data_IF_446194930872
#
_entry.id   IF_446194930872
#
_cell.length_a   1.000
_cell.length_b   1.000
_cell.length_c   1.000
_cell.angle_alpha   90.00
_cell.angle_beta   90.00
_cell.angle_gamma   90.00
#
_symmetry.space_group_name_H-M   'P 1'
#
loop_
_entity.id
_entity.type
_entity.pdbx_description
1 polymer ?
#
# COMPACT_ATOMS: atom_id res chain seq x y z
N UNK A 1 12.56 5.34 0.71
CA UNK A 1 13.96 6.14 0.80
C UNK A 1 14.79 4.66 1.36
N UNK A 2 15.85 4.24 1.34
CA UNK A 2 16.32 3.06 1.51
C UNK A 2 17.36 4.09 2.32
N UNK A 3 17.08 4.07 4.14
CA UNK A 3 18.24 4.81 5.28
C UNK A 3 19.77 4.63 4.19
N UNK A 4 20.34 5.11 3.98
CA UNK A 4 21.78 4.65 4.09
C UNK A 4 22.29 3.89 5.27
N UNK A 5 22.85 2.58 5.29
CA UNK A 5 23.71 2.38 6.37
C UNK A 5 25.03 3.07 6.81
N UNK A 6 24.92 3.62 8.25
CA UNK A 6 26.31 3.95 8.97
C UNK A 6 27.09 2.86 8.84
N UNK A 7 28.10 3.02 8.14
CA UNK A 7 29.36 2.00 8.61
C UNK A 7 29.58 2.66 9.69
N UNK A 8 30.15 1.61 10.29
CA UNK A 8 30.34 2.39 11.71
C UNK A 8 29.58 2.90 13.08
N UNK A 9 28.58 2.25 13.50
CA UNK A 9 27.93 2.68 14.10
C UNK A 9 28.27 3.79 15.03
N UNK A 10 28.15 5.16 15.43
CA UNK A 10 28.66 5.71 16.29
C UNK A 10 28.09 5.92 17.64
N UNK A 11 28.26 6.47 18.62
CA UNK A 11 27.37 6.13 20.08
C UNK A 11 26.75 7.47 20.00
N UNK A 12 26.02 8.14 19.21
CA UNK A 12 25.33 9.21 19.12
C UNK A 12 24.79 9.96 20.54
N UNK A 13 24.21 8.59 21.26
CA UNK A 13 23.34 8.38 22.59
C UNK A 13 22.17 8.79 22.20
N UNK A 14 21.04 8.14 23.07
CA UNK A 14 19.60 8.27 23.19
C UNK A 14 18.74 9.74 22.49
N UNK A 15 19.89 10.98 23.49
CA UNK A 15 19.25 12.28 22.76
C UNK A 15 19.70 12.81 21.50
N UNK A 16 20.39 12.05 20.72
CA UNK A 16 20.65 12.14 19.43
C UNK A 16 19.57 12.02 18.09
N UNK A 17 18.23 11.45 18.71
CA UNK A 17 17.14 10.85 18.24
C UNK A 17 16.93 11.86 17.18
N UNK A 18 15.74 11.46 16.35
CA UNK A 18 15.02 12.40 15.32
C UNK A 18 13.72 12.54 16.17
N UNK A 19 12.62 13.67 15.76
CA UNK A 19 11.57 13.76 15.96
C UNK A 19 10.68 14.22 15.02
N UNK A 20 9.22 13.54 14.62
CA UNK A 20 8.47 14.19 13.41
C UNK A 20 7.24 14.00 13.67
N UNK A 21 6.38 15.00 13.02
CA UNK A 21 5.25 15.12 13.32
C UNK A 21 4.64 14.49 11.84
N UNK A 22 3.52 14.32 11.60
CA UNK A 22 2.51 14.51 10.30
C UNK A 22 0.88 14.83 10.68
N UNK A 23 0.41 15.21 10.02
CA UNK A 23 -0.84 15.72 10.31
C UNK A 23 -1.50 15.88 8.73
N UNK A 24 -2.60 15.22 8.39
CA UNK A 24 -3.20 15.20 7.13
C UNK A 24 -5.30 15.71 7.82
N UNK A 25 -5.46 16.83 7.13
CA UNK A 25 -6.63 16.65 6.26
C UNK A 25 -7.70 16.23 5.66
N UNK A 26 -8.24 15.63 5.66
CA UNK A 26 -9.29 14.59 4.78
C UNK A 26 -10.66 14.59 4.48
N UNK A 27 -11.03 14.86 3.43
CA UNK A 27 -12.23 15.17 3.05
C UNK A 27 -12.59 14.27 1.99
N UNK A 28 -13.42 12.96 2.27
CA UNK A 28 -14.01 12.35 1.20
C UNK A 28 -15.50 12.01 0.93
N UNK A 29 -15.73 12.21 -0.15
CA UNK A 29 -17.10 12.31 -0.87
C UNK A 29 -17.27 10.75 -1.64
N UNK A 30 -18.60 9.77 -1.26
CA UNK A 30 -18.55 8.94 -1.69
C UNK A 30 -19.93 8.59 -2.45
N UNK A 31 -20.38 8.47 -3.08
CA UNK A 31 -21.95 7.94 -4.42
C UNK A 31 -21.98 6.77 -4.43
N UNK A 32 -22.61 6.02 -4.01
CA UNK A 32 -22.59 4.55 -4.67
C UNK A 32 -24.06 4.50 -4.73
N UNK A 33 -24.57 3.87 -5.79
CA UNK A 33 -26.20 3.35 -6.67
C UNK A 33 -26.67 2.93 -5.68
N UNK A 34 -26.43 1.76 -4.94
CA UNK A 34 -27.18 0.71 -4.07
C UNK A 34 -27.39 0.97 -2.35
N UNK A 35 -26.62 2.60 -1.82
CA UNK A 35 -26.48 3.18 -0.70
C UNK A 35 -27.98 4.32 -0.91
N UNK A 36 -28.71 4.61 0.25
CA UNK A 36 -29.85 5.33 0.26
C UNK A 36 -29.49 7.17 0.53
N UNK A 37 -28.01 6.93 0.86
CA UNK A 37 -27.71 8.34 0.89
C UNK A 37 -26.03 8.45 1.11
N UNK A 38 -25.53 9.59 0.08
CA UNK A 38 -24.00 10.12 0.01
C UNK A 38 -23.27 10.02 1.16
N UNK A 39 -21.95 9.45 1.08
CA UNK A 39 -20.93 9.71 2.27
C UNK A 39 -20.57 11.17 2.19
N UNK A 40 -20.04 11.81 3.60
CA UNK A 40 -19.39 12.82 3.49
C UNK A 40 -18.82 12.76 4.79
N UNK A 41 -17.21 12.07 4.66
CA UNK A 41 -16.37 12.10 5.82
C UNK A 41 -15.61 13.63 6.13
N UNK A 42 -14.91 13.92 7.11
CA UNK A 42 -14.60 14.91 7.06
C UNK A 42 -13.46 15.36 8.24
N UNK A 43 -12.21 14.37 8.16
CA UNK A 43 -11.33 13.84 9.28
C UNK A 43 -9.81 14.78 9.38
N UNK A 44 -9.63 14.41 10.15
CA UNK A 44 -8.15 15.29 10.83
C UNK A 44 -7.37 13.84 11.22
N UNK A 45 -5.90 13.48 10.78
CA UNK A 45 -4.84 12.71 11.27
C UNK A 45 -4.24 13.55 12.58
N UNK A 46 -3.33 13.37 12.83
CA UNK A 46 -2.36 13.92 13.64
C UNK A 46 -1.33 12.80 14.54
N UNK A 47 -0.10 12.19 13.86
CA UNK A 47 0.91 11.43 13.98
C UNK A 47 2.40 11.96 14.64
N UNK A 48 2.26 12.33 15.86
CA UNK A 48 3.68 12.28 16.23
C UNK A 48 4.29 11.49 16.66
N UNK A 49 6.46 11.36 16.68
CA UNK A 49 6.57 10.15 16.46
C UNK A 49 8.55 11.13 16.68
N UNK A 50 8.28 9.86 17.60
CA UNK A 50 10.64 9.65 18.13
C UNK A 50 10.82 9.15 17.86
N UNK A 51 12.21 9.28 17.25
CA UNK A 51 13.55 7.66 17.25
C UNK A 51 14.70 8.15 18.01
N UNK A 52 15.07 7.07 18.47
CA UNK A 52 16.55 7.66 19.36
C UNK A 52 17.31 7.33 18.89
N UNK A 53 18.67 8.30 18.95
CA UNK A 53 20.25 8.11 17.92
C UNK A 53 20.52 6.52 18.70
N UNK A 54 21.58 5.94 17.59
CA UNK A 54 22.06 5.12 18.57
C UNK A 54 22.81 4.65 19.64
N UNK A 55 22.30 3.87 20.47
CA UNK A 55 22.77 3.37 21.92
C UNK A 55 23.09 1.84 21.56
N UNK A 56 24.60 1.97 22.51
CA UNK A 56 24.94 0.40 22.13
C UNK A 56 24.52 -0.67 21.04
N UNK A 57 24.29 -0.26 19.57
CA UNK A 57 24.67 -0.73 18.88
C UNK A 57 22.63 -1.01 18.52
N UNK A 58 21.85 0.08 19.54
CA UNK A 58 20.37 -0.57 19.11
C UNK A 58 20.00 0.78 19.03
N UNK A 59 18.24 0.89 18.41
CA UNK A 59 17.53 2.19 17.96
C UNK A 59 16.35 1.94 18.73
N UNK A 60 15.72 2.94 19.27
CA UNK A 60 14.01 2.76 19.56
C UNK A 60 13.33 3.43 18.66
N UNK A 61 11.86 3.49 18.52
CA UNK A 61 11.02 4.75 17.89
C UNK A 61 9.57 4.16 18.22
N UNK A 62 9.05 5.30 18.73
CA UNK A 62 7.79 5.52 19.16
C UNK A 62 6.60 6.27 18.34
N UNK A 63 5.86 5.99 17.87
CA UNK A 63 4.39 6.97 17.00
C UNK A 63 3.07 6.59 17.55
N UNK A 64 2.42 7.72 17.91
CA UNK A 64 0.94 7.77 18.64
C UNK A 64 0.23 8.46 16.86
N UNK A 65 -1.03 7.55 16.77
CA UNK A 65 -1.78 8.23 15.53
C UNK A 65 -3.15 8.79 16.39
N UNK A 66 -3.23 9.80 16.03
CA UNK A 66 -4.69 10.42 16.51
C UNK A 66 -5.63 10.45 15.47
N UNK A 67 -6.72 10.17 15.34
CA UNK A 67 -8.09 11.10 14.00
C UNK A 67 -9.22 11.24 14.19
N UNK A 68 -9.41 12.14 14.28
CA UNK A 68 -10.62 12.71 14.88
C UNK A 68 -11.54 13.43 13.88
N UNK A 69 -12.89 13.53 14.04
CA UNK A 69 -13.75 14.16 13.19
C UNK A 69 -13.43 15.55 13.11
N UNK A 70 -13.91 16.45 12.25
CA UNK A 70 -13.86 17.92 12.27
C UNK A 70 -14.52 18.65 11.51
N UNK A 71 -15.87 18.18 10.82
CA UNK A 71 -16.54 18.62 10.08
C UNK A 71 -17.85 17.07 9.39
N UNK A 72 -18.23 17.41 8.56
CA UNK A 72 -19.49 16.29 8.24
C UNK A 72 -18.84 15.13 8.57
N UNK A 73 -19.65 13.77 9.22
CA UNK A 73 -19.91 12.65 9.75
C UNK A 73 -20.53 11.71 8.79
N UNK A 74 -21.58 12.15 7.64
CA UNK A 74 -22.41 11.32 7.52
C UNK A 74 -21.51 10.19 6.37
N UNK A 75 -20.97 9.35 7.15
CA UNK A 75 -20.30 7.54 6.28
C UNK A 75 -20.31 6.87 7.70
N UNK A 76 -20.48 5.46 6.74
CA UNK A 76 -20.25 4.87 7.23
C UNK A 76 -18.79 4.18 8.15
N UNK A 77 -18.40 4.27 9.20
CA UNK A 77 -17.21 4.04 9.36
C UNK A 77 -16.71 2.87 9.63
N UNK A 78 -17.78 1.67 9.64
CA UNK A 78 -17.52 0.38 10.02
C UNK A 78 -18.12 0.28 11.15
N UNK A 79 -17.89 1.23 12.41
CA UNK A 79 -18.52 0.68 13.55
C UNK A 79 -19.32 1.86 14.19
N UNK A 80 -19.70 2.93 13.74
CA UNK A 80 -20.40 4.27 14.24
C UNK A 80 -22.66 3.28 13.67
N UNK A 81 -22.19 2.57 12.92
CA UNK A 81 -24.00 2.06 12.27
C UNK A 81 -24.57 2.48 11.48
N UNK A 82 -23.41 3.75 10.89
CA UNK A 82 -24.75 4.84 9.71
C UNK A 82 -24.43 3.63 8.17
N UNK A 83 -25.24 2.58 8.35
CA UNK A 83 -25.36 1.55 7.62
C UNK A 83 -25.52 1.89 6.15
N UNK A 84 -26.77 3.17 6.19
CA UNK A 84 -27.01 3.86 4.74
C UNK A 84 -26.23 4.64 4.20
N UNK A 85 -25.25 5.04 4.49
CA UNK A 85 -24.18 5.26 3.86
C UNK A 85 -23.17 4.61 2.85
N UNK A 86 -22.37 4.97 2.32
CA UNK A 86 -20.80 4.01 1.62
C UNK A 86 -19.53 4.38 2.57
N UNK A 87 -19.20 3.05 2.73
CA UNK A 87 -17.94 3.33 3.62
C UNK A 87 -16.75 3.83 3.36
N UNK A 88 -16.46 5.04 4.74
CA UNK A 88 -15.07 5.33 4.46
C UNK A 88 -14.26 4.89 5.47
N UNK A 89 -13.13 4.02 5.69
CA UNK A 89 -12.77 3.80 6.93
C UNK A 89 -11.81 4.47 7.29
N UNK A 90 -12.43 6.02 7.91
CA UNK A 90 -11.53 7.19 8.43
C UNK A 90 -12.20 6.76 9.79
N UNK A 91 -11.69 6.22 10.71
CA UNK A 91 -12.47 5.93 12.00
C UNK A 91 -11.42 6.82 13.02
N UNK A 92 -12.41 7.60 13.70
CA UNK A 92 -12.07 8.26 14.97
C UNK A 92 -11.53 7.55 15.85
N UNK A 93 -10.04 7.87 16.21
CA UNK A 93 -9.28 6.89 16.85
C UNK A 93 -7.86 7.23 17.73
N UNK A 94 -7.54 6.64 18.74
CA UNK A 94 -6.11 6.95 19.62
C UNK A 94 -5.84 6.23 19.77
N UNK A 95 -4.46 5.70 18.97
CA UNK A 95 -3.85 4.24 18.74
C UNK A 95 -2.07 4.61 19.23
N UNK A 96 -1.62 3.91 19.65
CA UNK A 96 0.30 3.55 19.38
C UNK A 96 0.29 2.95 17.98
N UNK A 97 0.65 3.95 16.97
CA UNK A 97 0.65 3.63 15.69
C UNK A 97 1.81 2.52 15.22
N UNK A 98 3.14 2.73 16.06
CA UNK A 98 4.39 2.08 15.92
C UNK A 98 5.19 2.55 17.50
N UNK A 99 5.48 1.08 17.97
CA UNK A 99 6.96 1.12 18.91
C UNK A 99 7.71 -0.05 18.84
N UNK A 100 8.85 0.51 18.12
CA UNK A 100 9.81 -1.06 17.93
C UNK A 100 11.28 -1.14 18.34
N UNK A 101 12.17 -2.03 18.59
CA UNK A 101 13.45 -1.74 18.55
C UNK A 101 14.45 -2.65 17.71
N UNK A 102 15.31 -1.69 17.20
CA UNK A 102 15.97 -2.07 16.17
C UNK A 102 17.75 -2.28 16.53
N UNK A 103 18.33 -3.48 16.12
CA UNK A 103 19.44 -4.01 17.14
C UNK A 103 20.03 -4.01 15.21
N UNK A 104 21.54 -3.75 15.43
CA UNK A 104 22.58 -3.44 14.44
C UNK A 104 23.71 -3.98 14.94
N UNK A 105 23.90 -5.08 15.78
CA UNK A 105 24.85 -5.52 16.25
C UNK A 105 25.58 -6.73 15.19
N UNK A 106 24.68 -7.13 14.42
CA UNK A 106 25.79 -8.52 13.56
C UNK A 106 25.49 -7.21 11.85
N UNK A 107 27.02 -7.36 11.23
CA UNK A 107 27.42 -6.49 10.35
C UNK A 107 26.58 -7.24 8.60
N UNK A 108 25.87 -5.59 8.25
CA UNK A 108 25.22 -6.32 7.09
C UNK A 108 23.82 -6.64 7.60
N UNK A 109 23.27 -6.49 9.10
CA UNK A 109 22.27 -7.26 9.21
C UNK A 109 21.14 -6.13 10.43
N UNK A 110 20.13 -5.76 9.86
CA UNK A 110 19.07 -5.29 10.91
C UNK A 110 18.19 -6.38 11.24
N UNK A 111 17.88 -6.30 12.60
CA UNK A 111 17.03 -7.20 13.69
C UNK A 111 15.94 -6.05 14.03
N UNK A 112 14.50 -6.12 13.71
CA UNK A 112 13.45 -5.29 14.44
C UNK A 112 12.58 -5.96 15.12
N UNK A 113 12.09 -5.81 16.13
CA UNK A 113 11.14 -6.18 17.12
C UNK A 113 10.21 -5.24 17.41
N UNK A 114 8.88 -5.43 17.36
CA UNK A 114 7.83 -4.62 18.54
C UNK A 114 6.49 -4.20 16.99
N UNK A 115 6.00 -3.65 16.92
CA UNK A 115 5.13 -2.90 16.21
C UNK A 115 5.43 -1.93 15.07
N UNK A 116 5.63 -2.30 13.82
CA UNK A 116 5.94 -1.67 13.06
C UNK A 116 5.35 -1.33 11.78
N UNK A 117 5.37 -0.40 10.97
CA UNK A 117 4.83 -0.28 9.52
C UNK A 117 5.98 -0.79 8.80
N UNK A 118 4.83 -1.93 7.38
CA UNK A 118 6.20 -2.43 6.79
C UNK A 118 5.50 -2.02 5.25
N UNK A 119 6.27 -2.11 4.30
CA UNK A 119 5.79 -1.73 3.03
C UNK A 119 6.87 -2.47 2.05
N UNK A 120 6.66 -3.41 1.71
CA UNK A 120 6.96 -4.53 0.88
C UNK A 120 7.28 -4.28 -0.94
N UNK A 121 7.79 -3.96 -1.45
CA UNK A 121 8.38 -3.86 -3.26
C UNK A 121 7.23 -2.89 -3.45
N UNK A 122 5.52 -2.69 -4.22
CA UNK A 122 4.61 -2.00 -4.67
C UNK A 122 3.67 -2.12 -3.67
N UNK A 123 3.99 -2.94 -2.47
CA UNK A 123 2.55 -3.14 -1.61
C UNK A 123 1.64 -3.65 -1.97
N UNK A 124 1.58 -4.62 -3.18
CA UNK A 124 0.74 -5.49 -3.70
C UNK A 124 0.24 -6.61 -2.95
N UNK A 125 1.40 -6.86 -2.00
CA UNK A 125 1.44 -7.92 -1.04
C UNK A 125 1.53 -7.47 0.53
N UNK A 126 2.63 -6.59 0.87
CA UNK A 126 2.25 -6.09 2.36
C UNK A 126 2.43 -4.72 2.11
N UNK A 127 1.63 -3.79 2.69
CA UNK A 127 1.99 -2.75 2.95
C UNK A 127 0.99 -2.24 4.09
N UNK A 128 1.51 -0.10 4.51
CA UNK A 128 0.95 0.15 5.36
C UNK A 128 -0.52 0.94 5.35
N UNK A 129 -1.05 0.82 4.24
CA UNK A 129 -1.91 1.91 3.97
C UNK A 129 -2.38 3.38 3.99
N UNK A 130 -0.66 3.79 4.32
CA UNK A 130 -0.62 5.48 4.55
C UNK A 130 -1.15 6.19 4.24
N UNK A 131 -2.32 5.99 3.18
CA UNK A 131 -2.99 6.89 2.16
C UNK A 131 -4.19 6.89 2.97
N UNK A 132 -4.79 6.26 4.19
CA UNK A 132 -6.22 6.08 4.83
C UNK A 132 -5.60 6.84 6.18
N UNK A 133 -6.40 7.37 7.31
CA UNK A 133 -5.86 7.88 8.34
C UNK A 133 -5.62 7.22 8.85
N UNK A 134 -5.98 6.28 9.21
CA UNK A 134 -5.24 5.15 10.12
C UNK A 134 -4.01 4.36 9.13
N UNK A 135 -3.30 3.50 10.43
CA UNK A 135 -2.01 2.95 9.39
C UNK A 135 -2.36 1.56 9.31
N UNK A 136 -2.06 0.67 8.57
CA UNK A 136 -1.84 -0.61 8.58
C UNK A 136 -0.68 -0.99 9.86
N UNK A 137 -0.26 -1.59 10.51
CA UNK A 137 1.16 -1.66 11.45
C UNK A 137 1.18 -3.17 11.81
N UNK A 138 2.00 -3.88 12.41
CA UNK A 138 2.45 -5.16 12.42
C UNK A 138 2.85 -5.59 13.32
N UNK A 139 2.53 -6.52 14.43
CA UNK A 139 3.33 -6.91 15.70
C UNK A 139 3.95 -7.94 15.32
N UNK A 140 5.38 -7.88 15.75
CA UNK A 140 6.52 -9.00 15.02
C UNK A 140 7.32 -8.70 15.02
N UNK A 141 8.70 -9.24 14.40
CA UNK A 141 10.10 -9.25 14.35
C UNK A 141 10.65 -9.58 12.79
N UNK A 142 11.50 -8.91 12.47
CA UNK A 142 12.26 -8.87 11.11
C UNK A 142 13.48 -8.69 11.44
N UNK A 143 13.94 -9.42 10.65
CA UNK A 143 15.80 -9.44 9.95
C UNK A 143 15.22 -8.97 8.36
N UNK A 144 16.23 -8.36 8.39
CA UNK A 144 17.24 -7.97 6.83
C UNK A 144 18.06 -7.76 7.03
N UNK A 145 18.95 -8.66 5.68
CA UNK A 145 20.85 -8.82 5.54
C UNK A 145 20.66 -8.83 4.41
N UNK A 146 22.21 -7.89 3.99
CA UNK A 146 22.85 -7.79 2.89
C UNK A 146 24.22 -8.40 3.23
N UNK A 147 24.41 -9.35 4.44
CA UNK A 147 25.88 -10.19 4.64
C UNK A 147 25.87 -10.99 3.53
N UNK A 148 25.41 -11.60 2.63
CA UNK A 148 25.74 -12.19 1.75
C UNK A 148 25.43 -11.88 0.78
N UNK A 149 27.12 -11.48 -0.70
CA UNK A 149 27.37 -10.68 -1.42
C UNK A 149 26.18 -11.07 -2.59
N UNK A 150 26.14 -9.56 -3.11
CA UNK A 150 24.79 -9.42 -4.31
C UNK A 150 23.46 -9.65 -3.78
N UNK A 151 23.05 -10.03 -2.71
CA UNK A 151 21.20 -10.16 -2.30
C UNK A 151 20.99 -9.56 -0.88
N UNK A 152 20.01 -8.95 -1.08
CA UNK A 152 19.48 -8.53 0.55
C UNK A 152 18.05 -9.69 0.74
N UNK A 153 18.66 -10.16 2.26
CA UNK A 153 17.51 -11.08 2.49
C UNK A 153 16.30 -10.43 3.29
N UNK A 154 15.33 -10.73 3.76
CA UNK A 154 14.58 -10.19 4.47
C UNK A 154 13.61 -11.67 5.13
N UNK A 155 13.63 -11.84 6.16
CA UNK A 155 11.95 -12.37 6.68
C UNK A 155 11.78 -11.46 7.56
N UNK A 156 10.66 -12.08 7.87
CA UNK A 156 9.47 -11.48 8.91
C UNK A 156 8.53 -12.28 9.17
N UNK A 157 8.14 -11.98 10.79
CA UNK A 157 7.16 -13.16 11.38
C UNK A 157 6.27 -12.01 12.03
N UNK A 158 4.97 -12.39 11.70
CA UNK A 158 4.09 -11.36 12.07
C UNK A 158 2.62 -12.10 13.21
N UNK A 159 2.54 -11.77 14.14
CA UNK A 159 1.44 -12.12 15.01
C UNK A 159 0.44 -11.54 15.15
N UNK A 160 0.59 -10.51 14.87
CA UNK A 160 -0.75 -9.80 14.75
C UNK A 160 -0.44 -8.61 13.59
N UNK A 161 -1.89 -8.10 13.13
CA UNK A 161 -2.32 -6.81 12.05
C UNK A 161 -2.64 -6.05 12.55
N UNK A 162 -2.29 -5.08 12.90
CA UNK A 162 -3.36 -3.92 13.31
C UNK A 162 -3.85 -3.42 11.98
N UNK A 163 -5.40 -3.05 11.93
CA UNK A 163 -5.71 -2.69 10.83
C UNK A 163 -6.47 -1.32 10.56
N UNK A 164 -6.43 -0.74 9.41
CA UNK A 164 -6.76 1.02 9.20
C UNK A 164 -8.41 1.11 10.03
N UNK A 165 -9.03 -0.20 10.71
CA UNK A 165 -10.26 0.35 11.17
C UNK A 165 -10.66 0.07 12.38
N UNK A 166 -9.29 0.92 12.99
CA UNK A 166 -9.07 0.92 14.41
C UNK A 166 -9.33 -0.28 15.48
N UNK A 167 -8.56 -0.42 16.71
CA UNK A 167 -8.87 -1.36 17.52
C UNK A 167 -10.07 -1.45 18.60
N UNK A 168 -11.35 -0.42 18.47
CA UNK A 168 -12.75 -0.69 18.59
C UNK A 168 -13.19 -1.40 17.88
N UNK A 169 -12.70 -1.93 16.27
CA UNK A 169 -13.56 -2.53 15.56
C UNK A 169 -13.40 -4.24 16.20
N UNK A 170 -13.98 -5.27 15.48
CA UNK A 170 -14.13 -6.15 15.48
C UNK A 170 -13.20 -6.79 14.40
N UNK A 171 -13.11 -5.89 13.31
CA UNK A 171 -12.35 -6.04 12.45
C UNK A 171 -10.90 -5.42 12.26
N UNK A 172 -10.45 -4.77 13.59
CA UNK A 172 -9.48 -3.91 13.33
C UNK A 172 -7.82 -4.43 13.90
N UNK A 173 -8.23 -5.75 14.32
CA UNK A 173 -7.24 -6.82 14.50
C UNK A 173 -7.45 -8.26 13.79
N UNK A 174 -6.31 -8.53 13.63
CA UNK A 174 -6.07 -10.09 12.85
C UNK A 174 -4.80 -10.49 13.36
N UNK A 175 -5.39 -11.49 14.71
CA UNK A 175 -4.83 -12.41 15.14
C UNK A 175 -4.14 -13.44 14.07
N UNK A 176 -2.87 -13.93 13.69
CA UNK A 176 -2.15 -14.31 12.63
C UNK A 176 -0.86 -15.42 13.59
N UNK A 177 -0.42 -16.24 12.14
CA UNK A 177 1.18 -16.61 12.31
C UNK A 177 1.53 -16.11 10.62
N UNK A 178 1.58 -15.41 10.39
CA UNK A 178 2.31 -15.07 8.91
C UNK A 178 4.28 -15.09 9.08
N UNK A 179 4.38 -15.71 8.01
CA UNK A 179 6.18 -15.85 7.90
C UNK A 179 6.20 -15.31 6.62
N UNK A 180 6.96 -14.12 6.22
CA UNK A 180 7.63 -13.32 5.37
C UNK A 180 8.79 -13.61 4.74
N UNK A 181 9.05 -14.43 3.63
CA UNK A 181 10.40 -14.70 3.14
C UNK A 181 10.54 -13.68 1.71
N UNK A 182 11.65 -12.83 2.18
CA UNK A 182 11.50 -12.30 0.36
C UNK A 182 13.32 -12.34 0.34
N UNK A 183 13.82 -12.28 -1.32
CA UNK A 183 14.99 -12.18 -1.42
C UNK A 183 15.20 -11.11 -2.46
N UNK A 184 15.78 -10.14 -2.76
CA UNK A 184 16.31 -8.84 -4.10
C UNK A 184 17.31 -9.40 -4.55
N UNK A 185 17.87 -9.29 -5.33
CA UNK A 185 18.98 -9.27 -6.07
C UNK A 185 20.01 -7.94 -6.15
N UNK A 186 21.16 -7.42 -6.36
CA UNK A 186 21.50 -6.53 -6.87
C UNK A 186 21.41 -6.35 -8.16
N UNK A 187 21.40 -5.29 -9.05
CA UNK A 187 21.29 -5.17 -10.14
C UNK A 187 21.57 -6.13 -11.10
N UNK A 188 21.03 -6.96 -12.27
CA UNK A 188 21.43 -7.60 -13.05
C UNK A 188 21.87 -7.20 -14.33
N UNK A 189 22.27 -7.69 -15.32
CA UNK A 189 22.13 -6.96 -16.96
C UNK A 189 20.47 -6.83 -17.40
N UNK A 190 19.48 -7.55 -16.67
CA UNK A 190 18.02 -7.45 -16.64
C UNK A 190 17.29 -6.90 -16.16
N UNK A 191 17.64 -5.77 -14.92
CA UNK A 191 17.69 -5.52 -13.95
C UNK A 191 17.46 -6.04 -12.34
N UNK A 192 16.83 -5.39 -11.50
CA UNK A 192 16.97 -6.32 -10.36
C UNK A 192 15.57 -7.43 -10.78
N UNK A 193 16.09 -8.68 -9.95
CA UNK A 193 15.05 -10.32 -9.40
C UNK A 193 14.81 -9.90 -8.35
N UNK A 194 13.50 -10.17 -7.85
CA UNK A 194 13.11 -10.60 -6.71
C UNK A 194 12.18 -12.19 -6.57
N UNK A 195 12.45 -12.92 -5.31
CA UNK A 195 11.61 -13.62 -5.33
C UNK A 195 11.20 -13.66 -3.75
N UNK A 196 9.98 -14.37 -3.64
CA UNK A 196 9.57 -14.07 -2.59
C UNK A 196 8.40 -15.47 -2.12
N UNK A 197 8.19 -15.85 -0.82
CA UNK A 197 7.46 -16.58 -0.44
C UNK A 197 6.60 -16.70 0.85
N UNK A 198 4.94 -15.73 1.04
CA UNK A 198 4.33 -15.30 2.11
C UNK A 198 3.61 -16.55 2.36
N UNK A 199 3.10 -17.01 3.56
CA UNK A 199 2.57 -18.10 4.25
C UNK A 199 1.56 -17.25 5.28
N UNK A 200 0.29 -16.67 5.01
CA UNK A 200 -0.82 -16.45 6.26
C UNK A 200 -1.28 -17.35 6.18
N UNK A 201 -1.23 -17.43 7.90
CA UNK A 201 -2.15 -18.24 8.84
C UNK A 201 -3.29 -17.03 9.44
N UNK A 202 -4.15 -16.84 8.85
CA UNK A 202 -5.19 -15.66 9.74
C UNK A 202 -6.19 -16.02 10.63
N UNK A 203 -5.98 -16.37 11.94
CA UNK A 203 -6.59 -16.95 12.52
C UNK A 203 -8.60 -16.10 12.77
N UNK A 204 -8.68 -15.17 12.98
CA UNK A 204 -9.63 -13.86 13.10
C UNK A 204 -10.36 -13.92 11.51
N UNK A 205 -9.84 -14.52 10.46
CA UNK A 205 -10.47 -14.20 9.01
C UNK A 205 -10.02 -15.67 8.23
N UNK A 206 -9.97 -16.65 8.27
CA UNK A 206 -9.55 -18.06 8.21
C UNK A 206 -10.02 -18.08 6.48
N UNK A 207 -10.32 -17.62 5.92
CA UNK A 207 -10.36 -17.41 4.25
C UNK A 207 -9.77 -16.50 3.89
N UNK A 208 -9.12 -15.35 4.72
CA UNK A 208 -7.93 -15.21 4.59
C UNK A 208 -7.11 -15.51 4.42
N UNK A 209 -6.22 -16.92 4.79
CA UNK A 209 -5.08 -17.34 5.13
C UNK A 209 -4.53 -18.64 3.39
N UNK A 210 -3.64 -17.97 2.89
CA UNK A 210 -2.67 -18.05 2.44
C UNK A 210 -1.77 -18.65 2.24
N UNK A 211 -0.90 -19.15 1.31
CA UNK A 211 0.55 -19.26 0.80
C UNK A 211 0.75 -19.03 -0.71
N UNK A 212 1.56 -17.88 -0.75
CA UNK A 212 1.94 -17.02 -2.06
C UNK A 212 3.17 -17.36 -2.34
N UNK A 213 3.59 -17.65 -3.28
CA UNK A 213 4.94 -18.34 -3.81
C UNK A 213 5.26 -17.51 -5.19
N UNK A 214 6.43 -16.55 -5.15
CA UNK A 214 6.08 -15.72 -6.07
C UNK A 214 7.61 -14.86 -6.70
N UNK A 215 7.82 -14.26 -7.73
CA UNK A 215 8.88 -13.44 -8.08
C UNK A 215 8.55 -12.61 -9.14
N UNK A 216 9.25 -11.65 -9.35
CA UNK A 216 9.74 -10.54 -10.33
C UNK A 216 10.87 -10.25 -10.66
N UNK A 217 10.95 -9.32 -12.05
CA UNK A 217 11.95 -9.16 -12.52
C UNK A 217 11.50 -7.16 -12.74
N UNK A 218 12.16 -6.02 -12.59
CA UNK A 218 11.70 -4.65 -12.72
C UNK A 218 13.68 -4.34 -13.35
N UNK A 219 13.45 -3.08 -14.24
CA UNK A 219 14.34 -2.92 -14.61
C UNK A 219 13.75 -1.47 -15.57
N UNK A 220 15.17 -0.83 -15.50
CA UNK A 220 15.25 0.51 -16.89
C UNK A 220 16.21 0.43 -17.31
N UNK A 221 16.07 1.35 -18.69
CA UNK A 221 16.93 1.32 -19.71
C UNK A 221 16.55 2.98 -20.60
N UNK A 222 17.44 3.50 -20.82
CA UNK A 222 17.68 4.24 -21.73
C UNK A 222 17.63 4.23 -23.02
N UNK A 223 16.56 4.83 -23.91
CA UNK A 223 16.32 4.99 -25.36
C UNK A 223 16.73 6.08 -25.67
N UNK A 224 18.12 6.17 -26.30
CA UNK A 224 18.59 7.64 -26.58
C UNK A 224 18.35 8.43 -25.13
N UNK A 225 18.53 9.65 -25.59
CA UNK A 225 18.95 10.66 -24.71
C UNK A 225 17.66 11.36 -23.93
N UNK A 226 16.70 10.98 -24.10
CA UNK A 226 15.38 11.75 -23.90
C UNK A 226 14.18 10.33 -23.76
N UNK A 227 14.69 9.27 -23.69
CA UNK A 227 13.29 8.28 -23.65
C UNK A 227 13.94 7.48 -22.54
N UNK A 228 12.79 7.21 -20.99
CA UNK A 228 13.53 5.58 -20.69
C UNK A 228 12.15 4.68 -20.78
N UNK A 229 12.93 3.84 -20.80
CA UNK A 229 11.50 2.79 -20.75
C UNK A 229 12.00 1.95 -19.52
N UNK A 230 11.02 1.78 -18.82
CA UNK A 230 11.08 0.90 -17.58
C UNK A 230 9.94 -0.10 -17.79
N UNK A 231 10.14 -1.61 -17.13
CA UNK A 231 9.34 -2.65 -17.00
C UNK A 231 9.21 -3.32 -15.89
N UNK A 232 8.32 -3.84 -15.23
CA UNK A 232 7.73 -4.95 -14.02
C UNK A 232 7.19 -6.10 -14.74
N UNK A 233 7.50 -7.39 -14.67
CA UNK A 233 6.98 -9.06 -14.79
C UNK A 233 7.00 -9.67 -13.65
N UNK A 234 5.85 -9.90 -13.40
CA UNK A 234 5.92 -10.37 -12.29
C UNK A 234 5.02 -11.95 -12.05
N UNK A 235 5.28 -12.85 -11.34
CA UNK A 235 4.48 -13.96 -11.49
C UNK A 235 4.60 -14.38 -10.12
N UNK A 236 3.50 -15.46 -9.65
CA UNK A 236 3.35 -15.74 -8.87
C UNK A 236 2.18 -17.23 -8.74
N UNK A 237 2.11 -18.28 -7.50
CA UNK A 237 0.90 -19.26 -7.14
C UNK A 237 0.69 -18.98 -5.67
N UNK A 238 -0.65 -19.32 -5.31
CA UNK A 238 -0.88 -18.96 -4.39
C UNK A 238 -2.23 -20.10 -4.11
N UNK A 239 -1.81 -20.82 -2.65
CA UNK A 239 -2.51 -22.21 -2.36
C UNK A 239 -3.23 -21.92 -1.02
N UNK A 240 -3.80 -23.16 -0.87
CA UNK A 240 -4.64 -22.82 0.67
C UNK A 240 -3.73 -22.94 1.75
N UNK A 241 -3.62 -22.28 2.75
CA UNK A 241 -2.92 -22.50 4.13
C UNK A 241 -3.13 -22.08 5.16
N UNK A 242 -3.08 -22.84 6.17
CA UNK A 242 -3.48 -22.75 7.76
C UNK A 242 -4.38 -23.63 7.34
N UNK A 243 -5.46 -22.62 8.51
CA UNK A 243 -7.20 -22.70 8.43
C UNK A 243 -8.15 -22.32 7.62
N UNK A 244 -7.51 -22.02 6.18
CA UNK A 244 -8.34 -21.90 4.86
C UNK A 244 -9.20 -22.84 4.97
N UNK A 245 -10.64 -22.72 4.69
CA UNK A 245 -11.82 -23.36 4.24
C UNK A 245 -11.63 -24.32 3.24
N UNK A 246 -11.12 -23.67 2.51
CA UNK A 246 -11.07 -23.95 0.38
C UNK A 246 -10.00 -24.15 0.06
N UNK A 247 -10.02 -25.80 -0.47
CA UNK A 247 -8.62 -25.66 -1.25
C UNK A 247 -8.71 -25.30 -2.75
N UNK A 248 -7.67 -24.76 -2.77
CA UNK A 248 -7.11 -23.83 -4.56
C UNK A 248 -5.75 -23.49 -4.31
N UNK A 249 -5.95 -23.69 -5.94
CA UNK A 249 -4.64 -22.88 -6.65
C UNK A 249 -4.48 -21.75 -7.32
N UNK A 250 -4.74 -20.84 -6.98
CA UNK A 250 -5.19 -19.48 -8.31
C UNK A 250 -3.58 -18.71 -8.54
N UNK A 251 -3.48 -18.76 -9.68
CA UNK A 251 -2.23 -17.91 -10.39
C UNK A 251 -2.32 -16.26 -10.44
N UNK A 252 -1.18 -15.74 -10.40
CA UNK A 252 -0.82 -13.94 -10.78
C UNK A 252 -0.11 -13.91 -11.22
N UNK A 253 -0.38 -13.00 -12.45
CA UNK A 253 0.59 -12.18 -13.40
C UNK A 253 0.34 -10.91 -13.11
N UNK A 254 1.74 -10.06 -13.60
CA UNK A 254 1.32 -9.06 -13.64
C UNK A 254 2.90 -8.49 -14.68
N UNK A 255 2.21 -7.75 -15.91
CA UNK A 255 3.09 -6.69 -16.74
C UNK A 255 3.04 -5.83 -16.77
N UNK A 256 3.89 -4.85 -16.85
CA UNK A 256 3.85 -3.11 -16.65
C UNK A 256 5.18 -2.61 -17.31
N UNK A 257 4.50 -2.48 -18.63
CA UNK A 257 6.36 -1.76 -19.09
C UNK A 257 5.90 -0.22 -19.32
N UNK A 258 6.32 0.57 -18.93
CA UNK A 258 6.51 1.63 -19.20
C UNK A 258 7.53 2.58 -20.07
N UNK A 259 7.42 3.64 -20.56
CA UNK A 259 7.97 5.05 -21.42
C UNK A 259 8.05 6.57 -21.02
N UNK A 260 9.07 6.75 -20.77
CA UNK A 260 9.20 7.97 -19.66
C UNK A 260 9.74 8.66 -20.85
N UNK A 261 8.88 10.45 -20.96
CA UNK A 261 9.73 11.74 -21.34
C UNK A 261 9.36 12.62 -20.95
N UNK A 262 10.59 13.59 -20.77
CA UNK A 262 10.59 15.08 -20.50
C UNK A 262 9.19 15.28 -19.18
N UNK A 263 9.67 14.25 -18.24
CA UNK A 263 8.44 14.31 -16.56
C UNK A 263 7.06 13.52 -17.32
N UNK A 264 6.98 13.02 -18.73
CA UNK A 264 5.69 12.27 -18.76
C UNK A 264 6.09 10.55 -18.99
N UNK A 265 4.82 9.72 -18.20
CA UNK A 265 5.21 8.65 -18.57
C UNK A 265 3.76 7.55 -18.86
N UNK A 266 3.69 6.84 -19.31
CA UNK A 266 2.80 6.41 -19.74
C UNK A 266 3.26 4.51 -19.84
N UNK A 267 1.88 4.28 -19.16
CA UNK A 267 2.73 2.56 -18.81
C UNK A 267 1.10 1.67 -19.15
N UNK A 268 0.86 0.91 -20.33
CA UNK A 268 -0.36 -0.01 -20.56
C UNK A 268 -0.11 -1.54 -19.68
N UNK A 269 -0.82 -1.36 -18.55
CA UNK A 269 -0.95 -2.84 -17.74
C UNK A 269 -1.74 -3.90 -17.46
N UNK A 270 -1.64 -5.09 -17.49
CA UNK A 270 -2.49 -6.35 -17.75
C UNK A 270 -1.82 -6.75 -15.97
N UNK A 271 -2.83 -7.28 -15.16
CA UNK A 271 -2.98 -7.52 -14.07
C UNK A 271 -3.88 -8.90 -14.03
N UNK A 272 -3.62 -10.48 -13.60
CA UNK A 272 -4.46 -11.49 -13.61
C UNK A 272 -4.63 -11.71 -11.92
N UNK A 273 -5.31 -11.62 -11.20
CA UNK A 273 -5.53 -12.44 -9.77
C UNK A 273 -6.35 -13.78 -10.13
N UNK A 274 -5.98 -14.32 -10.55
CA UNK A 274 -6.76 -15.65 -11.17
C UNK A 274 -7.85 -16.51 -9.87
N UNK A 275 -8.47 -17.26 -10.52
CA UNK A 275 -9.28 -18.22 -10.11
C UNK A 275 -9.36 -19.46 -9.93
N UNK A 276 -9.05 -20.36 -9.06
CA UNK A 276 -9.41 -21.91 -9.16
C UNK A 276 -10.89 -21.91 -9.50
N UNK A 277 -11.29 -22.54 -10.90
CA UNK A 277 -12.87 -22.83 -11.30
C UNK A 277 -13.87 -21.60 -10.47
N UNK A 278 -13.59 -21.14 -10.12
CA UNK A 278 -14.58 -19.97 -9.28
C UNK A 278 -14.96 -20.29 -8.05
N UNK A 279 -14.11 -21.24 -7.47
CA UNK A 279 -14.51 -21.61 -5.94
C UNK A 279 -13.72 -20.68 -5.32
N UNK A 280 -12.15 -20.11 -5.45
CA UNK A 280 -11.65 -19.28 -4.59
C UNK A 280 -10.54 -18.11 -5.74
N UNK A 281 -10.17 -17.45 -5.65
CA UNK A 281 -9.19 -16.79 -6.20
C UNK A 281 -8.00 -15.85 -5.34
N UNK A 282 -6.96 -15.71 -6.24
CA UNK A 282 -5.93 -15.19 -5.51
C UNK A 282 -6.14 -13.53 -4.56
N UNK A 283 -5.73 -14.14 -3.51
CA UNK A 283 -6.40 -12.43 -2.38
C UNK A 283 -4.93 -11.99 -1.91
N UNK A 284 -4.89 -10.73 -1.57
CA UNK A 284 -3.44 -10.06 -1.49
C UNK A 284 -4.38 -9.16 0.10
N UNK A 285 -4.35 -9.65 1.35
CA UNK A 285 -5.29 -9.42 2.22
C UNK A 285 -4.35 -8.30 3.26
N UNK A 286 -3.00 -8.37 3.07
CA UNK A 286 -2.07 -7.02 3.52
C UNK A 286 -1.86 -6.48 2.93
N UNK A 287 -2.68 -6.10 1.51
CA UNK A 287 -1.94 -4.88 0.17
C UNK A 287 -2.24 -3.49 0.77
N UNK A 288 -1.78 -2.59 0.44
CA UNK A 288 -2.39 -1.37 -0.07
C UNK A 288 -3.33 -1.01 -1.23
N UNK A 289 -4.04 -1.99 -0.82
CA UNK A 289 -5.14 -2.25 -1.87
C UNK A 289 -5.29 -0.95 -3.11
N UNK A 290 -5.98 -0.11 -2.25
CA UNK A 290 -6.21 1.36 -3.29
C UNK A 290 -5.45 1.60 -4.31
N UNK A 291 -4.19 1.42 -4.38
CA UNK A 291 -3.36 1.78 -5.24
C UNK A 291 -3.17 0.80 -6.61
N UNK A 292 -4.11 0.12 -6.60
CA UNK A 292 -4.22 -1.47 -7.33
C UNK A 292 -6.16 -1.05 -7.89
N UNK A 293 -5.93 -1.82 -8.90
CA UNK A 293 -7.58 -2.14 -9.47
C UNK A 293 -8.42 -0.89 -8.90
N UNK A 294 -8.25 -0.07 -9.16
CA UNK A 294 -8.95 1.25 -9.02
C UNK A 294 -9.28 2.21 -7.54
N UNK A 295 -8.83 3.14 -8.12
CA UNK A 295 -9.32 4.01 -6.75
C UNK A 295 -10.76 4.20 -6.28
N UNK A 296 -11.50 3.44 -6.57
CA UNK A 296 -13.01 3.32 -5.39
C UNK A 296 -13.04 1.99 -5.07
N UNK A 297 -11.43 1.87 -4.77
CA UNK A 297 -11.48 0.46 -3.87
C UNK A 297 -12.60 -1.12 -3.77
N UNK A 298 -13.04 -1.02 -5.00
CA UNK A 298 -14.53 -2.40 -5.54
C UNK A 298 -13.32 -3.45 -5.52
N UNK A 299 -12.41 -3.64 -5.73
CA UNK A 299 -11.67 -4.85 -5.67
C UNK A 299 -10.84 -5.04 -4.45
N UNK A 300 -10.74 -4.73 -3.28
CA UNK A 300 -10.17 -4.77 -2.35
C UNK A 300 -10.37 -5.94 -1.53
N UNK A 301 -11.10 -7.09 -1.92
CA UNK A 301 -11.54 -8.67 -2.14
C UNK A 301 -11.41 -8.78 -3.59
N UNK A 302 -10.71 -9.65 -4.00
CA UNK A 302 -10.81 -10.57 -5.11
C UNK A 302 -11.96 -11.13 -5.30
N UNK A 303 -13.23 -10.88 -6.21
CA UNK A 303 -14.22 -12.09 -6.39
C UNK A 303 -13.73 -13.28 -6.65
N UNK A 304 -14.26 -14.44 -6.13
CA UNK A 304 -13.88 -15.75 -6.57
C UNK A 304 -13.82 -16.84 -7.81
N UNK A 305 -14.49 -15.43 -8.95
CA UNK A 305 -13.83 -15.88 -9.98
C UNK A 305 -13.19 -15.13 -10.82
N UNK A 306 -11.82 -14.80 -10.30
CA UNK A 306 -10.79 -13.95 -9.79
C UNK A 306 -11.19 -12.68 -10.71
N UNK A 307 -10.19 -12.14 -11.14
CA UNK A 307 -9.67 -10.36 -11.28
C UNK A 307 -8.85 -10.90 -12.76
N UNK A 308 -9.20 -9.57 -13.86
CA UNK A 308 -8.16 -9.25 -15.01
C UNK A 308 -8.57 -8.12 -14.88
N UNK A 309 -7.19 -6.98 -14.89
CA UNK A 309 -6.99 -5.36 -14.52
C UNK A 309 -6.17 -5.11 -16.43
N UNK A 310 -6.97 -4.78 -16.80
CA UNK A 310 -6.26 -4.43 -18.02
C UNK A 310 -6.64 -2.49 -17.92
N UNK A 311 -5.25 -1.84 -17.96
CA UNK A 311 -5.54 -0.37 -17.85
C UNK A 311 -4.46 0.44 -18.09
N UNK A 312 -4.47 1.66 -18.47
CA UNK A 312 -3.92 2.70 -18.98
C UNK A 312 -2.95 3.66 -18.21
N UNK A 313 -2.33 3.93 -17.35
CA UNK A 313 -1.49 4.76 -16.63
C UNK A 313 -1.16 5.66 -17.46
N UNK A 314 -1.31 7.02 -17.23
CA UNK A 314 -0.75 8.36 -17.82
C UNK A 314 -0.52 9.01 -16.65
N UNK A 315 0.83 9.35 -16.65
CA UNK A 315 1.57 10.86 -15.79
C UNK A 315 2.37 11.97 -16.20
N UNK A 316 1.86 13.12 -15.03
CA UNK A 316 3.13 13.68 -15.72
C UNK A 316 3.57 14.51 -14.36
N UNK A 317 4.90 14.89 -14.05
CA UNK A 317 5.98 15.20 -13.17
C UNK A 317 5.79 16.19 -13.21
N UNK A 318 5.53 17.55 -12.82
CA UNK A 318 5.91 18.91 -13.27
C UNK A 318 7.72 18.94 -12.79
N UNK A 319 8.44 19.52 -13.72
CA UNK A 319 10.21 19.41 -13.24
C UNK A 319 10.19 20.54 -12.38
N UNK A 320 11.10 20.66 -11.30
CA UNK A 320 11.37 21.86 -10.58
C UNK A 320 11.88 23.41 -11.70
N UNK A 321 10.79 23.95 -11.15
CA UNK A 321 11.35 25.44 -12.05
C UNK A 321 11.18 26.81 -11.20
N UNK A 322 12.26 27.71 -11.80
CA UNK A 322 12.08 29.23 -11.06
C UNK A 322 10.84 29.71 -12.01
N UNK A 323 10.28 31.34 -11.62
CA UNK A 323 9.81 32.17 -12.01
C UNK A 323 8.33 32.05 -11.52
N UNK A 324 7.34 32.51 -12.58
CA UNK A 324 5.85 32.64 -12.06
C UNK A 324 5.27 31.22 -11.75
N UNK A 325 5.74 29.82 -12.71
CA UNK A 325 5.03 28.97 -12.35
C UNK A 325 6.00 27.71 -11.26
N UNK A 326 6.82 28.91 -10.79
CA UNK A 326 7.97 27.84 -8.98
C UNK A 326 6.87 27.43 -8.18
N UNK A 327 5.57 27.88 -8.13
CA UNK A 327 4.50 27.48 -7.21
C UNK A 327 4.12 26.09 -7.67
N UNK A 328 4.34 25.54 -8.88
CA UNK A 328 3.66 24.51 -9.47
C UNK A 328 4.73 23.14 -9.21
N UNK A 329 5.79 23.86 -8.80
CA UNK A 329 7.44 22.93 -9.16
C UNK A 329 6.88 21.37 -8.02
N UNK A 330 7.00 20.18 -8.83
CA UNK A 330 6.74 18.96 -8.32
C UNK A 330 5.33 18.44 -8.22
N UNK A 331 4.31 18.93 -8.99
CA UNK A 331 3.30 18.60 -9.20
C UNK A 331 3.23 17.78 -9.80
N UNK A 332 2.16 16.66 -9.64
CA UNK A 332 2.41 15.50 -10.07
C UNK A 332 0.45 15.25 -10.60
N UNK A 333 0.85 14.57 -11.92
CA UNK A 333 -0.78 14.84 -11.85
C UNK A 333 -0.83 12.80 -12.59
N UNK A 334 -1.97 12.31 -12.86
CA UNK A 334 -1.86 11.24 -12.67
C UNK A 334 -3.46 10.53 -13.22
N UNK A 335 -3.66 9.75 -14.47
CA UNK A 335 -4.97 8.83 -14.80
C UNK A 335 -4.75 7.60 -15.23
N UNK A 336 -5.44 6.83 -14.64
CA UNK A 336 -5.97 5.38 -15.27
C UNK A 336 -7.26 5.41 -15.65
N UNK A 337 -7.32 4.33 -16.60
CA UNK A 337 -8.79 3.57 -17.79
C UNK A 337 -8.51 2.12 -17.29
N UNK A 338 -9.40 1.81 -16.65
CA UNK A 338 -9.26 0.49 -16.19
C UNK A 338 -10.31 -0.58 -16.86
N UNK A 339 -10.16 -1.31 -17.09
CA UNK A 339 -11.35 -2.39 -18.09
C UNK A 339 -11.22 -3.66 -17.10
N UNK A 340 -12.38 -3.93 -16.45
CA UNK A 340 -12.39 -5.25 -15.35
C UNK A 340 -13.23 -6.35 -16.25
N UNK A 341 -12.45 -7.52 -15.54
CA UNK A 341 -13.43 -9.16 -16.33
C UNK A 341 -12.81 -10.41 -15.21
N UNK A 342 -13.48 -11.06 -14.46
CA UNK A 342 -13.60 -12.02 -14.10
C UNK A 342 -12.55 -13.01 -15.24
N UNK A 343 -11.51 -13.40 -14.40
CA UNK A 343 -10.66 -15.14 -14.56
C UNK A 343 -11.66 -16.14 -15.70
N UNK A 344 -12.36 -16.28 -14.42
CA UNK A 344 -13.49 -17.43 -14.61
C UNK A 344 -14.69 -17.22 -15.53
N UNK A 345 -15.39 -17.76 -16.44
CA UNK A 345 -16.35 -17.32 -16.96
C UNK A 345 -16.22 -15.83 -17.83
N UNK A 346 -15.49 -15.19 -17.67
CA UNK A 346 -15.29 -13.98 -18.59
C UNK A 346 -16.43 -13.28 -18.30
N UNK A 347 -16.63 -12.86 -17.43
CA UNK A 347 -17.58 -11.82 -16.45
C UNK A 347 -17.09 -10.22 -16.87
N UNK A 348 -17.78 -9.33 -17.95
CA UNK A 348 -17.52 -8.25 -17.45
C UNK A 348 -17.68 -7.78 -16.42
N UNK A 349 -16.89 -7.08 -15.60
CA UNK A 349 -16.89 -6.51 -14.05
C UNK A 349 -17.36 -5.21 -14.72
N UNK A 350 -16.67 -4.56 -15.34
CA UNK A 350 -17.20 -2.77 -15.57
C UNK A 350 -16.37 -1.93 -16.02
N UNK A 351 -15.71 -0.96 -16.07
CA UNK A 351 -14.67 0.08 -16.05
C UNK A 351 -14.41 0.67 -15.18
N UNK A 352 -13.50 1.51 -14.67
CA UNK A 352 -13.31 3.03 -14.24
C UNK A 352 -12.20 3.81 -14.21
N UNK A 353 -12.59 4.99 -14.23
CA UNK A 353 -11.81 6.20 -14.56
C UNK A 353 -10.92 6.82 -13.20
N UNK A 354 -9.63 7.09 -13.37
CA UNK A 354 -9.19 7.83 -12.25
C UNK A 354 -8.52 8.62 -12.37
N UNK A 355 -8.44 9.73 -11.61
CA UNK A 355 -7.41 11.28 -11.68
C UNK A 355 -6.89 11.51 -10.35
N UNK A 356 -6.19 12.12 -10.64
CA UNK A 356 -4.92 12.01 -8.85
C UNK A 356 -4.38 13.23 -9.21
N UNK A 357 -3.56 14.26 -8.50
CA UNK A 357 -3.02 15.48 -8.27
C UNK A 357 -2.46 15.66 -7.11
N UNK A 358 -0.99 15.78 -7.27
CA UNK A 358 -0.54 16.17 -5.74
C UNK A 358 0.45 17.42 -5.93
N UNK A 359 -0.05 18.29 -5.32
CA UNK A 359 1.09 19.42 -5.01
C UNK A 359 2.15 19.91 -4.21
N UNK A 360 3.76 19.51 -4.28
CA UNK A 360 3.90 19.93 -2.79
C UNK A 360 3.78 21.98 -2.57
N UNK A 361 3.74 22.21 -1.51
CA UNK A 361 3.35 23.60 -1.04
C UNK A 361 4.89 23.72 -0.15
N UNK A 362 6.23 23.87 -0.51
CA UNK A 362 6.88 24.59 -0.18
C UNK A 362 7.43 22.76 0.30
N UNK A 363 8.31 22.87 1.80
CA UNK A 363 9.20 21.44 1.92
C UNK A 363 8.45 20.97 3.06
N UNK A 364 7.30 21.10 3.58
CA UNK A 364 6.66 20.47 4.67
C UNK A 364 4.97 20.19 4.37
N UNK A 365 4.47 21.22 3.38
CA UNK A 365 3.11 21.13 3.38
C UNK A 365 3.09 20.44 1.72
N UNK A 366 1.61 19.82 1.74
CA UNK A 366 1.22 18.86 0.48
C UNK A 366 -0.26 19.55 0.12
N UNK A 367 -1.00 19.33 -1.10
CA UNK A 367 -2.06 19.37 -1.15
C UNK A 367 -2.54 17.98 -2.26
N UNK A 368 -3.30 17.54 -2.05
CA UNK A 368 -3.77 16.54 -3.07
C UNK A 368 -5.67 16.64 -3.42
N UNK A 369 -5.68 15.79 -4.37
CA UNK A 369 -7.27 15.74 -4.83
C UNK A 369 -7.00 14.22 -5.64
N UNK A 370 -8.03 13.32 -5.45
CA UNK A 370 -8.38 12.38 -6.21
C UNK A 370 -10.00 12.04 -6.68
N UNK A 371 -10.08 11.36 -7.72
CA UNK A 371 -11.35 11.05 -8.23
C UNK A 371 -11.56 9.84 -8.91
N UNK A 372 -12.38 9.16 -8.69
CA UNK A 372 -12.79 7.91 -9.67
C UNK A 372 -14.11 7.90 -9.59
N UNK A 373 -14.09 7.03 -10.69
CA UNK A 373 -15.56 6.52 -11.18
C UNK A 373 -16.05 5.24 -11.96
N UNK A 374 -16.32 4.27 -10.88
CA UNK A 374 -16.28 3.26 -11.53
C UNK A 374 -17.68 2.72 -11.45
N UNK A 375 -17.86 2.29 -13.22
CA UNK A 375 -19.38 1.93 -14.09
C UNK A 375 -19.33 0.62 -14.01
N UNK A 376 -20.20 0.06 -13.36
CA UNK A 376 -20.82 -1.31 -13.22
C UNK A 376 -21.22 -1.97 -14.32
N UNK A 377 -21.11 -2.97 -14.63
CA UNK A 377 -21.54 -4.28 -15.61
C UNK A 377 -21.97 -5.16 -14.92
N UNK A 378 -21.84 -6.29 -14.52
CA UNK A 378 -22.45 -7.39 -14.03
C UNK A 378 -21.93 -7.70 -12.88
N UNK A 379 -21.18 -6.69 -11.91
CA UNK A 379 -20.09 -6.83 -10.71
C UNK A 379 -20.53 -5.55 -10.08
N UNK A 380 -20.40 -5.82 -8.47
CA UNK A 380 -20.91 -4.43 -7.90
C UNK A 380 -21.90 -3.48 -8.24
N UNK A 381 -21.32 -2.19 -8.16
CA UNK A 381 -22.65 -0.94 -8.20
C UNK A 381 -21.84 -0.17 -8.63
N UNK A 382 -22.05 1.00 -9.09
CA UNK A 382 -21.51 2.75 -9.82
C UNK A 382 -21.31 3.37 -8.38
N UNK A 383 -19.76 3.71 -8.30
CA UNK A 383 -19.11 4.24 -7.39
C UNK A 383 -18.49 5.53 -8.04
N UNK A 384 -18.99 6.66 -7.55
CA UNK A 384 -18.30 7.72 -7.48
C UNK A 384 -17.59 8.25 -6.19
N UNK A 385 -15.90 8.23 -6.12
CA UNK A 385 -15.36 9.15 -4.92
C UNK A 385 -14.86 10.55 -5.79
N UNK A 386 -14.56 11.36 -4.61
CA UNK A 386 -13.83 12.41 -4.71
C UNK A 386 -13.27 12.94 -3.26
N UNK A 387 -12.11 13.02 -3.40
CA UNK A 387 -10.96 12.59 -1.94
C UNK A 387 -10.29 14.37 -2.00
N UNK A 388 -10.41 14.92 -0.88
CA UNK A 388 -9.23 15.96 -0.95
C UNK A 388 -8.38 15.64 0.86
N UNK A 389 -7.18 16.13 0.33
CA UNK A 389 -5.92 16.13 1.37
C UNK A 389 -5.28 17.40 1.31
N UNK A 390 -5.20 17.51 2.17
CA UNK A 390 -4.37 18.81 2.75
C UNK A 390 -3.07 18.00 3.93
N UNK A 391 -1.96 18.10 3.72
CA UNK A 391 -1.15 17.44 4.67
C UNK A 391 0.17 18.40 5.59
N UNK A 392 0.74 18.25 6.56
CA UNK A 392 1.90 18.55 6.85
C UNK A 392 2.78 17.63 7.05
N UNK A 393 3.91 17.62 6.79
CA UNK A 393 5.27 16.49 7.25
C UNK A 393 6.23 17.18 7.68
N UNK A 394 6.81 17.18 8.92
CA UNK A 394 8.19 17.80 9.39
C UNK A 394 8.80 16.21 10.36
#
# INVERSE_FOLDING_TARGET
MAQERPDGVPHTGIMNGEIWFASRYRYEFVEQADKPADARASTLRIAPGFETGYFHGFRAAAEGEFVVQVGPGDYNDTINGKTQYPVVADVPSSELDQAYLESFHLPGTVIKGGRYAENLDNMRYVGSVAWRQNDQTFDGAKVTTEAFPGVTALYAYIGNVNRIFSDDSEVGNLNSNIHLMHLKSDPLPLGTLTGYAYLMDIYDAPALSNASYGGFVEGERALGSAVTFDYRVELALQTDYGDQPVQYDAPYARVAPGLSWEGFRVSPVYELLGSDDGKAAFQTPLATGHIFNGFADIFLVTPATGLQDFFVEASYKMPEKGGSLGWLSGLLLLTQYHEFRSDFRDIAYGSEFDAYANLPLGYVFYAEVKYANYRADEYATNTEKVIFGFGYVY
#
